data_IF_804621706680
#
_entry.id   IF_804621706680
#
_cell.length_a   1.000
_cell.length_b   1.000
_cell.length_c   1.000
_cell.angle_alpha   90.00
_cell.angle_beta   90.00
_cell.angle_gamma   90.00
#
_symmetry.space_group_name_H-M   'P 1'
#
loop_
_entity.id
_entity.type
_entity.pdbx_description
1 polymer ?
#
# COMPACT_ATOMS: atom_id res chain seq x y z
N UNK A 1 13.06 4.24 18.56
CA UNK A 1 13.04 3.09 17.68
C UNK A 1 12.84 3.83 16.17
N UNK A 2 10.90 3.34 16.49
CA UNK A 2 10.21 2.91 15.35
C UNK A 2 10.69 4.70 14.69
N UNK A 3 9.80 5.65 15.29
CA UNK A 3 10.22 6.92 14.67
C UNK A 3 11.49 7.01 14.15
N UNK A 4 12.87 6.61 14.28
CA UNK A 4 13.77 6.71 13.61
C UNK A 4 14.13 6.24 12.35
N UNK A 5 13.21 4.50 12.70
CA UNK A 5 13.14 3.76 11.49
C UNK A 5 12.44 4.66 10.26
N UNK A 6 11.13 4.83 10.69
CA UNK A 6 10.37 6.05 9.38
C UNK A 6 10.88 7.27 9.38
N UNK A 7 12.03 7.46 9.59
CA UNK A 7 12.38 8.94 9.47
C UNK A 7 13.44 9.01 7.85
N UNK A 8 13.66 8.16 7.54
CA UNK A 8 14.23 7.97 6.22
C UNK A 8 13.90 7.14 5.58
N UNK A 9 13.66 6.56 3.99
CA UNK A 9 13.02 5.92 2.99
C UNK A 9 13.48 4.12 3.01
N UNK A 10 14.92 4.58 3.31
CA UNK A 10 15.20 3.00 3.80
C UNK A 10 14.81 2.28 5.09
N UNK A 11 14.32 2.81 5.98
CA UNK A 11 13.80 2.58 7.61
C UNK A 11 12.62 2.36 7.19
N UNK A 12 11.92 3.02 6.44
CA UNK A 12 10.52 2.37 6.02
C UNK A 12 10.79 0.92 5.42
N UNK A 13 11.66 1.09 4.26
CA UNK A 13 11.60 0.03 3.47
C UNK A 13 11.20 -1.25 4.69
N UNK A 14 12.86 -1.59 5.04
CA UNK A 14 12.82 -2.39 6.09
C UNK A 14 11.94 -2.25 7.24
N UNK A 15 11.02 -1.81 7.43
CA UNK A 15 10.11 -1.52 8.68
C UNK A 15 8.60 -2.18 7.62
N UNK A 16 8.30 -2.14 6.44
CA UNK A 16 7.50 -2.93 5.05
C UNK A 16 7.67 -4.21 5.52
N UNK A 17 8.92 -4.57 4.58
CA UNK A 17 9.51 -5.93 4.95
C UNK A 17 8.97 -6.34 5.99
N UNK A 18 9.35 -6.39 7.15
CA UNK A 18 9.35 -6.74 8.58
C UNK A 18 8.19 -6.77 8.58
N UNK A 19 7.35 -6.03 8.74
CA UNK A 19 6.00 -5.80 9.36
C UNK A 19 4.72 -6.74 8.48
N UNK A 20 5.31 -6.94 7.02
CA UNK A 20 3.87 -7.14 6.50
C UNK A 20 3.91 -8.79 6.26
N UNK A 21 5.93 -8.79 6.10
CA UNK A 21 6.11 -10.55 6.23
C UNK A 21 6.33 -11.69 7.22
N UNK A 22 5.60 -10.93 8.25
CA UNK A 22 6.01 -11.43 9.35
C UNK A 22 4.92 -12.38 9.45
N UNK A 23 5.71 -13.77 10.07
CA UNK A 23 4.42 -15.05 9.87
C UNK A 23 4.32 -15.04 11.87
N UNK A 24 3.15 -15.51 11.84
CA UNK A 24 2.79 -15.67 13.09
C UNK A 24 3.73 -16.40 13.94
N UNK A 25 3.83 -16.42 15.37
CA UNK A 25 5.24 -16.97 15.80
C UNK A 25 4.71 -17.90 16.74
N UNK A 26 3.10 -18.24 16.72
CA UNK A 26 2.70 -19.48 16.97
C UNK A 26 2.61 -20.51 16.30
N UNK A 27 2.74 -20.42 15.22
CA UNK A 27 2.80 -21.92 13.99
C UNK A 27 1.25 -22.00 13.59
N UNK A 28 0.67 -21.82 14.44
CA UNK A 28 -1.04 -21.70 13.58
C UNK A 28 -1.33 -21.58 12.49
N UNK A 29 -0.40 -21.84 10.93
CA UNK A 29 -0.48 -21.27 10.09
C UNK A 29 -1.78 -20.56 9.80
N UNK A 30 -2.45 -19.62 10.73
CA UNK A 30 -2.98 -18.63 10.59
C UNK A 30 -2.32 -17.43 11.10
N UNK A 31 -1.94 -16.19 10.42
CA UNK A 31 -2.04 -15.16 10.91
C UNK A 31 -2.31 -14.77 11.40
N UNK A 32 -2.52 -14.82 12.83
CA UNK A 32 -3.72 -13.99 13.57
C UNK A 32 -3.87 -13.03 13.12
N UNK A 33 -5.40 -12.71 12.73
CA UNK A 33 -5.89 -11.39 12.11
C UNK A 33 -5.71 -10.52 13.65
N UNK A 34 -4.78 -10.06 13.71
CA UNK A 34 -4.05 -8.64 14.34
C UNK A 34 -5.06 -7.79 14.02
N UNK A 35 -6.19 -7.79 13.56
CA UNK A 35 -7.30 -6.74 13.36
C UNK A 35 -6.90 -5.27 13.55
N UNK A 36 -6.30 -5.26 14.11
CA UNK A 36 -5.53 -3.75 14.85
C UNK A 36 -3.73 -3.50 14.79
N UNK A 37 -3.70 -2.48 13.53
CA UNK A 37 -2.15 -2.15 13.83
C UNK A 37 -1.56 -1.77 15.38
N UNK A 38 -0.04 -2.31 15.53
CA UNK A 38 0.06 -2.03 17.51
C UNK A 38 0.24 -0.41 17.42
N UNK A 39 -0.23 -0.40 18.72
CA UNK A 39 -0.43 1.16 19.27
C UNK A 39 0.61 1.79 18.92
N UNK A 40 1.99 1.25 19.42
CA UNK A 40 3.47 2.19 19.04
C UNK A 40 3.59 2.01 17.76
N UNK A 41 3.02 1.52 16.49
CA UNK A 41 3.72 1.98 15.84
C UNK A 41 2.45 2.63 14.83
N UNK A 42 1.41 2.64 15.40
CA UNK A 42 0.76 4.08 15.00
C UNK A 42 0.86 5.36 15.52
N UNK A 43 1.36 5.07 16.55
CA UNK A 43 2.05 6.97 17.24
C UNK A 43 3.07 7.14 16.41
N UNK A 44 3.67 5.81 15.78
CA UNK A 44 5.08 6.74 14.74
C UNK A 44 5.01 6.68 13.55
N UNK A 45 3.36 6.01 12.82
CA UNK A 45 3.43 6.46 11.90
C UNK A 45 2.58 7.95 11.96
N UNK A 46 1.71 8.12 12.88
CA UNK A 46 1.25 9.47 13.31
C UNK A 46 2.05 10.95 13.88
N UNK A 47 3.70 10.06 14.06
CA UNK A 47 4.34 10.99 14.03
C UNK A 47 5.62 11.89 13.36
N UNK A 48 5.39 10.88 12.28
CA UNK A 48 6.00 11.51 10.62
C UNK A 48 5.83 13.09 10.29
N UNK A 49 6.80 13.78 9.93
CA UNK A 49 5.95 15.59 9.90
C UNK A 49 6.10 15.54 7.98
N UNK A 50 7.05 14.80 7.68
CA UNK A 50 6.85 14.57 5.86
C UNK A 50 6.27 13.14 5.56
N UNK A 51 5.25 12.79 5.96
CA UNK A 51 4.62 11.50 5.42
C UNK A 51 4.88 11.10 3.40
N UNK A 52 5.62 12.02 2.88
CA UNK A 52 5.82 11.75 1.31
C UNK A 52 6.34 10.22 1.05
N UNK A 53 7.75 10.01 1.97
CA UNK A 53 7.99 8.66 1.16
C UNK A 53 7.24 7.56 2.20
N UNK A 54 6.63 7.67 3.23
CA UNK A 54 5.95 6.89 3.91
C UNK A 54 4.75 6.60 3.23
N UNK A 55 3.69 7.44 3.13
CA UNK A 55 2.40 7.11 2.23
C UNK A 55 2.80 6.43 0.29
N UNK A 56 4.07 7.00 -0.24
CA UNK A 56 4.34 6.47 -1.22
C UNK A 56 4.60 5.14 -0.98
N UNK A 57 5.53 4.79 -0.07
CA UNK A 57 5.64 3.13 0.49
C UNK A 57 4.79 2.34 0.75
N UNK A 58 3.56 2.93 1.43
CA UNK A 58 2.70 2.22 1.83
C UNK A 58 1.74 2.04 0.65
N UNK A 59 1.57 2.75 -0.21
CA UNK A 59 0.78 2.53 -1.41
C UNK A 59 1.20 1.72 -2.20
N UNK A 60 2.74 1.16 -2.86
CA UNK A 60 3.52 -0.07 -2.85
C UNK A 60 3.35 -0.94 -2.61
N UNK A 61 3.20 -0.83 -0.95
CA UNK A 61 3.53 -2.02 -0.59
C UNK A 61 1.95 -2.58 -0.35
N UNK A 62 0.89 -1.76 -0.81
CA UNK A 62 -0.61 -2.46 -0.99
C UNK A 62 -0.91 -2.68 -2.75
N UNK A 63 -0.41 -1.75 -3.72
CA UNK A 63 -0.56 -1.77 -5.16
C UNK A 63 0.64 -3.62 -5.57
N UNK A 64 1.85 -3.37 -5.07
CA UNK A 64 2.60 -4.59 -5.89
C UNK A 64 1.61 -5.74 -5.31
N UNK A 65 1.40 -6.36 -4.48
CA UNK A 65 1.07 -7.64 -3.61
C UNK A 65 -0.47 -8.16 -4.40
N UNK A 66 -1.35 -6.76 -4.55
CA UNK A 66 -2.24 -7.16 -5.26
C UNK A 66 -2.24 -7.22 -6.84
N UNK A 67 -1.66 -6.58 -7.02
CA UNK A 67 -1.25 -7.22 -8.65
C UNK A 67 -0.81 -8.84 -8.95
N UNK A 68 0.14 -9.12 -7.91
CA UNK A 68 1.00 -10.41 -7.87
C UNK A 68 -0.02 -11.54 -7.53
N UNK A 69 -1.04 -11.19 -6.83
CA UNK A 69 -2.27 -11.97 -6.62
C UNK A 69 -2.86 -12.48 -7.79
N UNK A 70 -2.82 -12.01 -8.73
CA UNK A 70 -3.68 -12.50 -10.05
C UNK A 70 -2.49 -12.98 -11.38
N UNK A 71 -1.23 -12.59 -10.96
CA UNK A 71 -0.11 -12.81 -12.12
C UNK A 71 0.42 -14.41 -11.22
N UNK A 72 0.39 -14.51 -10.11
CA UNK A 72 1.45 -15.97 -9.48
C UNK A 72 0.51 -16.74 -10.14
N UNK A 73 0.97 -18.36 -10.54
CA UNK A 73 0.17 -19.41 -10.96
C UNK A 73 0.04 -20.67 -9.41
N UNK A 74 1.22 -20.00 -8.72
CA UNK A 74 0.91 -20.54 -7.32
C UNK A 74 0.18 -20.61 -6.57
N UNK A 75 -0.62 -21.40 -5.73
CA UNK A 75 -1.69 -20.85 -4.76
C UNK A 75 -1.00 -20.33 -3.07
N UNK A 76 0.11 -20.76 -3.12
CA UNK A 76 0.45 -20.37 -2.12
C UNK A 76 1.32 -19.08 -2.19
N UNK A 77 2.01 -18.39 -3.22
CA UNK A 77 2.30 -17.60 -3.60
C UNK A 77 1.32 -16.49 -3.52
N UNK A 78 0.08 -16.56 -4.44
CA UNK A 78 -1.40 -16.06 -4.86
C UNK A 78 -1.48 -15.62 -2.81
N UNK A 79 -1.62 -16.40 -2.05
CA UNK A 79 -2.06 -16.31 -0.89
C UNK A 79 -1.59 -15.40 0.07
N UNK A 80 -0.07 -15.59 -0.08
CA UNK A 80 1.51 -14.51 0.84
C UNK A 80 1.25 -12.95 -0.02
N UNK A 81 0.99 -13.06 -1.51
CA UNK A 81 0.75 -11.85 -1.69
C UNK A 81 -1.04 -11.58 -1.34
N UNK A 82 -2.01 -11.91 -1.11
CA UNK A 82 -3.29 -11.41 -0.29
C UNK A 82 -2.69 -10.85 0.82
N UNK A 83 -2.38 -11.59 1.60
CA UNK A 83 -1.78 -11.43 3.09
C UNK A 83 -1.08 -9.99 3.07
N UNK A 84 -0.47 -10.07 2.24
CA UNK A 84 0.48 -8.61 1.99
C UNK A 84 0.12 -7.73 1.70
N UNK A 85 -0.92 -7.69 0.77
CA UNK A 85 -2.19 -6.60 0.51
C UNK A 85 -3.14 -6.44 1.77
N UNK A 86 -3.66 -7.52 2.04
CA UNK A 86 -4.38 -6.79 3.35
C UNK A 86 -3.68 -6.36 4.47
N UNK A 87 -2.69 -6.72 4.35
CA UNK A 87 -1.48 -5.96 5.39
C UNK A 87 -1.03 -4.71 5.19
N UNK A 88 -0.67 -4.53 4.11
CA UNK A 88 -0.88 -3.30 3.44
C UNK A 88 -1.97 -2.45 3.15
N UNK A 89 -3.03 -2.56 3.06
CA UNK A 89 -4.17 -1.76 3.02
C UNK A 89 -4.62 -1.48 4.27
N UNK A 90 -3.87 -1.60 5.50
CA UNK A 90 -4.66 -1.24 6.84
C UNK A 90 -3.70 -0.33 7.42
N UNK A 91 -2.22 -0.43 7.11
CA UNK A 91 -1.51 0.17 7.30
C UNK A 91 -1.45 2.23 6.24
N UNK A 92 -2.51 1.71 5.28
CA UNK A 92 -2.71 2.59 4.20
C UNK A 92 -4.27 3.42 4.92
N UNK A 93 -5.03 2.63 5.43
CA UNK A 93 -6.11 2.81 6.28
C UNK A 93 -5.77 3.97 7.73
N UNK A 94 -5.19 3.41 8.44
CA UNK A 94 -4.06 4.18 9.36
C UNK A 94 -3.47 5.44 9.21
N UNK A 95 -3.14 5.25 8.18
CA UNK A 95 -2.01 6.72 7.36
C UNK A 95 -3.45 7.49 6.86
N UNK A 96 -4.58 6.84 6.35
CA UNK A 96 -5.74 7.85 5.99
C UNK A 96 -6.14 8.38 6.66
N UNK A 97 -5.96 8.34 8.42
CA UNK A 97 -6.52 8.99 9.73
C UNK A 97 -5.65 9.87 10.05
N UNK A 98 -4.46 9.78 9.93
CA UNK A 98 -3.35 10.83 10.66
C UNK A 98 -2.96 11.24 9.04
N UNK A 99 -2.58 11.09 8.44
CA UNK A 99 -2.13 11.94 6.71
C UNK A 99 -3.24 11.98 6.05
N UNK A 100 -4.28 12.37 6.09
CA UNK A 100 -5.76 12.19 5.47
C UNK A 100 -5.55 12.71 3.77
N UNK A 101 -4.90 14.18 3.69
CA UNK A 101 -4.53 14.68 2.85
C UNK A 101 -3.85 13.90 1.72
N UNK A 102 -3.05 13.89 2.45
CA UNK A 102 -1.62 12.77 1.46
C UNK A 102 -1.86 11.55 0.89
N UNK A 103 -2.87 10.70 1.88
CA UNK A 103 -3.33 9.53 0.93
C UNK A 103 -3.99 9.59 0.10
N UNK A 104 -5.35 10.69 0.67
CA UNK A 104 -6.23 11.25 -0.22
C UNK A 104 -5.57 11.77 -2.02
N UNK A 105 -4.65 12.44 -2.01
CA UNK A 105 -3.75 12.82 -3.11
C UNK A 105 -3.36 11.49 -3.91
N UNK A 106 -2.56 10.70 -3.19
CA UNK A 106 -2.09 9.37 -3.83
C UNK A 106 -3.28 8.34 -4.33
N UNK A 107 -3.90 8.02 -3.16
CA UNK A 107 -5.17 7.49 -4.03
C UNK A 107 -5.97 7.68 -5.31
N UNK A 108 -6.48 8.83 -5.28
CA UNK A 108 -7.27 9.69 -6.05
C UNK A 108 -6.16 9.26 -7.45
N UNK A 109 -4.46 9.61 -7.21
CA UNK A 109 -3.94 9.69 -8.44
C UNK A 109 -3.28 8.37 -9.12
N UNK A 110 -3.52 7.19 -8.06
CA UNK A 110 -3.86 5.73 -8.38
C UNK A 110 -4.80 5.40 -9.05
N UNK A 111 -5.93 5.98 -8.84
CA UNK A 111 -7.67 5.66 -9.42
C UNK A 111 -7.25 6.09 -10.59
N UNK A 112 -6.84 7.19 -10.78
CA UNK A 112 -6.92 7.99 -12.13
C UNK A 112 -5.80 7.14 -13.02
N UNK A 113 -4.86 6.46 -12.40
CA UNK A 113 -3.67 6.00 -13.42
C UNK A 113 -3.79 4.63 -13.90
N UNK A 114 -4.81 4.10 -13.13
CA UNK A 114 -5.41 2.31 -13.14
C UNK A 114 -6.83 2.88 -13.97
N UNK A 115 -7.47 3.45 -13.60
CA UNK A 115 -8.38 3.62 -14.83
C UNK A 115 -8.55 4.26 -15.88
N UNK A 116 -8.58 3.16 -17.13
CA UNK A 116 -8.42 4.26 -18.50
C UNK A 116 -9.63 5.28 -18.80
N UNK A 117 -10.47 5.98 -17.37
CA UNK A 117 -11.58 6.96 -17.80
C UNK A 117 -10.72 8.08 -17.96
N UNK A 118 -11.09 8.99 -18.34
CA UNK A 118 -10.53 9.95 -18.67
C UNK A 118 -11.28 11.36 -18.41
N UNK A 119 -11.71 10.61 -17.37
CA UNK A 119 -12.53 11.71 -16.34
C UNK A 119 -11.94 11.86 -15.29
N UNK A 120 -10.59 13.19 -15.10
CA UNK A 120 -9.55 13.47 -14.17
C UNK A 120 -10.19 13.80 -12.65
N UNK A 121 -10.73 13.07 -11.87
CA UNK A 121 -10.75 13.58 -10.82
C UNK A 121 -9.84 14.70 -10.34
N UNK A 122 -10.17 15.79 -9.57
CA UNK A 122 -9.35 16.69 -9.15
C UNK A 122 -7.61 16.61 -8.59
N UNK A 123 -6.64 15.47 -9.53
CA UNK A 123 -5.90 14.70 -8.83
C UNK A 123 -4.50 15.63 -9.66
N UNK A 124 -3.34 15.70 -8.71
CA UNK A 124 -2.29 15.78 -9.28
C UNK A 124 -1.69 15.05 -10.44
N UNK A 125 -1.45 15.86 -11.58
CA UNK A 125 -1.35 14.78 -12.93
C UNK A 125 0.20 14.82 -12.74
N UNK A 126 0.96 15.18 -12.16
CA UNK A 126 2.61 15.20 -11.63
C UNK A 126 2.67 13.67 -11.34
N UNK A 127 1.42 13.65 -10.17
CA UNK A 127 1.57 12.22 -9.15
C UNK A 127 0.40 10.61 -10.11
N UNK A 128 -0.34 11.37 -11.10
CA UNK A 128 -1.26 10.47 -11.69
C UNK A 128 0.56 9.96 -12.65
N UNK A 129 0.86 10.63 -13.56
CA UNK A 129 2.01 10.19 -14.65
C UNK A 129 2.65 9.87 -13.94
N UNK A 130 3.36 9.91 -12.91
CA UNK A 130 4.13 8.33 -11.87
C UNK A 130 3.78 7.62 -11.82
N UNK A 131 2.49 6.97 -11.11
CA UNK A 131 1.88 6.22 -10.92
C UNK A 131 1.85 5.17 -12.74
N UNK A 132 0.71 6.43 -13.29
CA UNK A 132 1.38 5.13 -15.06
C UNK A 132 2.40 4.67 -15.56
N UNK A 133 3.39 5.41 -15.05
CA UNK A 133 5.16 4.86 -15.93
C UNK A 133 5.61 4.02 -14.37
N UNK A 134 4.99 3.91 -13.53
CA UNK A 134 5.25 2.72 -12.72
C UNK A 134 4.45 1.62 -13.13
N UNK A 135 3.13 1.56 -13.25
CA UNK A 135 2.28 0.55 -13.92
C UNK A 135 2.80 0.01 -15.15
N UNK A 136 3.31 0.45 -16.12
CA UNK A 136 4.08 0.38 -17.62
C UNK A 136 5.14 -0.23 -16.71
N UNK A 137 5.60 0.31 -16.16
CA UNK A 137 7.49 -0.22 -16.06
C UNK A 137 7.18 -1.67 -15.36
N UNK A 138 6.24 -1.84 -14.33
CA UNK A 138 6.07 -3.27 -13.76
C UNK A 138 5.25 -4.19 -14.92
N UNK A 139 4.34 -3.84 -16.06
CA UNK A 139 4.27 -4.57 -17.26
C UNK A 139 2.58 -5.15 -16.64
N UNK A 140 2.01 -4.38 -15.75
CA UNK A 140 0.48 -4.43 -15.23
C UNK A 140 -0.42 -4.60 -16.19
N UNK A 141 -1.07 -5.18 -16.37
CA UNK A 141 -2.33 -5.19 -17.35
C UNK A 141 -3.78 -5.21 -17.31
N UNK A 142 -5.02 -4.83 -17.40
CA UNK A 142 -6.10 -4.87 -17.20
C UNK A 142 -6.60 -5.68 -16.14
N UNK A 143 -6.36 -6.94 -16.01
CA UNK A 143 -6.96 -6.94 -15.11
C UNK A 143 -6.03 -6.81 -13.46
N UNK A 144 -4.68 -6.78 -13.41
CA UNK A 144 -4.27 -6.40 -12.33
C UNK A 144 -4.18 -4.78 -11.80
N UNK A 145 -4.73 -3.79 -13.12
CA UNK A 145 -5.07 -2.59 -13.13
C UNK A 145 -6.84 -2.97 -12.41
N UNK A 146 -7.46 -3.64 -12.79
CA UNK A 146 -8.74 -3.84 -12.43
C UNK A 146 -8.45 -3.97 -10.64
N UNK A 147 -7.67 -4.95 -10.37
CA UNK A 147 -7.94 -5.47 -8.94
C UNK A 147 -6.91 -4.59 -8.26
N UNK A 148 -6.11 -3.87 -8.43
CA UNK A 148 -6.01 -1.77 -7.84
C UNK A 148 -6.64 -1.09 -7.68
N UNK A 149 -7.44 -1.02 -8.61
CA UNK A 149 -8.55 -0.03 -8.64
C UNK A 149 -9.86 -0.61 -7.78
N UNK A 150 -10.00 -2.26 -7.10
CA UNK A 150 -10.42 -2.43 -6.16
C UNK A 150 -10.37 -2.56 -4.62
N UNK A 151 -8.93 -2.61 -4.88
CA UNK A 151 -8.40 -2.44 -3.63
C UNK A 151 -8.09 -1.18 -2.76
N UNK A 152 -7.84 -0.09 -3.88
CA UNK A 152 -7.29 1.44 -2.79
C UNK A 152 -8.80 2.01 -2.58
N UNK A 153 -8.15 2.95 -1.58
CA UNK A 153 -9.17 3.51 -0.66
C UNK A 153 -9.64 4.63 -1.86
N UNK A 154 -11.08 4.57 -1.57
CA UNK A 154 -11.77 5.27 -2.32
C UNK A 154 -12.08 6.42 -1.51
N UNK A 155 -12.27 8.36 -1.98
CA UNK A 155 -12.81 8.89 -1.33
C UNK A 155 -13.76 9.69 -1.98
N UNK A 156 -14.84 10.29 -1.68
CA UNK A 156 -16.14 10.53 -1.97
C UNK A 156 -15.56 12.08 -2.37
#
# INVERSE_FOLDING_TARGET
LLEAQLSHSDGIRGFFVTYLTAEPQDGSGVAADQEDIPQALQNALGSVKDATDLVSLACMNLIMPTAMTTMHTDPDQQESSRLTASRGKRVLQHLATVHELKVKAYCTAILGAASDESGEPDADLELVNYWKSFFEKWGYKEKQLHDIVAAVIKYD
#
